data_IF_676855707395
#
_entry.id   IF_676855707395
#
_cell.length_a   1.000
_cell.length_b   1.000
_cell.length_c   1.000
_cell.angle_alpha   90.00
_cell.angle_beta   90.00
_cell.angle_gamma   90.00
#
_symmetry.space_group_name_H-M   'P 1'
#
loop_
_entity.id
_entity.type
_entity.pdbx_description
1 polymer ?
#
# COMPACT_ATOMS: atom_id res chain seq x y z
N UNK A 1 -56.21 4.12 -5.07
CA UNK A 1 -56.78 5.17 -4.34
C UNK A 1 -57.55 4.78 -3.16
N UNK A 2 -56.88 4.80 -1.92
CA UNK A 2 -55.54 5.60 -0.79
C UNK A 2 -55.94 4.58 0.55
N UNK A 3 -54.79 3.86 0.15
CA UNK A 3 -54.46 2.71 1.25
C UNK A 3 -53.62 3.67 2.17
N UNK A 4 -52.91 5.22 2.37
CA UNK A 4 -52.34 6.04 2.39
C UNK A 4 -52.27 6.35 4.04
N UNK A 5 -53.44 6.36 4.23
CA UNK A 5 -54.23 6.91 5.99
C UNK A 5 -54.01 5.88 7.36
N UNK A 6 -53.95 4.59 7.57
CA UNK A 6 -53.68 3.89 8.43
C UNK A 6 -51.97 3.57 8.94
N UNK A 7 -50.87 4.15 8.41
CA UNK A 7 -49.93 3.55 8.71
C UNK A 7 -49.68 4.87 9.52
N UNK A 8 -49.92 6.09 8.73
CA UNK A 8 -50.00 7.60 9.91
C UNK A 8 -50.12 7.41 11.36
N UNK A 9 -50.83 6.63 11.95
CA UNK A 9 -51.76 6.71 12.91
C UNK A 9 -51.16 5.94 14.40
N UNK A 10 -50.15 5.09 14.06
CA UNK A 10 -49.62 4.14 14.65
C UNK A 10 -48.17 4.64 15.43
N UNK A 11 -47.28 5.52 14.50
CA UNK A 11 -46.32 6.67 15.52
C UNK A 11 -46.78 7.56 15.88
N UNK A 12 -48.30 8.33 15.96
CA UNK A 12 -48.63 9.38 16.85
C UNK A 12 -48.90 8.84 18.20
N UNK A 13 -49.41 7.58 18.22
CA UNK A 13 -50.13 7.33 19.59
C UNK A 13 -48.67 6.60 20.80
N UNK A 14 -47.09 6.46 20.38
CA UNK A 14 -46.71 6.29 21.49
C UNK A 14 -45.73 7.44 22.00
N UNK A 15 -45.93 8.92 21.64
CA UNK A 15 -45.88 10.22 21.88
C UNK A 15 -46.67 10.95 23.06
N UNK A 16 -48.03 10.52 22.97
CA UNK A 16 -48.96 11.32 23.62
C UNK A 16 -49.21 10.87 25.67
N UNK A 17 -48.24 9.78 25.67
CA UNK A 17 -48.28 8.78 27.21
C UNK A 17 -47.35 9.65 27.88
N UNK A 18 -46.46 10.37 27.69
CA UNK A 18 -45.35 11.08 28.20
C UNK A 18 -45.40 12.00 28.49
N UNK A 19 -46.63 13.02 27.83
CA UNK A 19 -46.72 14.46 28.39
C UNK A 19 -47.68 14.88 28.66
N UNK A 20 -47.76 14.30 30.06
CA UNK A 20 -48.45 15.08 31.07
C UNK A 20 -47.64 15.14 32.97
N UNK A 21 -46.57 16.05 32.87
CA UNK A 21 -46.18 16.07 34.03
C UNK A 21 -45.07 17.60 33.39
N UNK A 22 -44.93 18.43 34.19
CA UNK A 22 -44.18 19.81 34.33
C UNK A 22 -42.80 19.91 33.58
N UNK A 23 -42.60 21.37 33.16
CA UNK A 23 -41.57 22.26 33.69
C UNK A 23 -40.72 22.44 32.25
N UNK A 24 -40.66 23.73 31.99
CA UNK A 24 -39.61 24.40 30.52
C UNK A 24 -38.27 23.47 30.11
N UNK A 25 -38.17 22.88 29.65
CA UNK A 25 -37.10 21.87 28.88
C UNK A 25 -37.30 21.93 27.51
N UNK A 26 -38.48 22.33 26.75
CA UNK A 26 -38.36 21.57 25.35
C UNK A 26 -37.50 22.35 24.68
N UNK A 27 -37.08 23.63 24.56
CA UNK A 27 -35.96 23.44 23.61
C UNK A 27 -34.69 22.93 23.27
N UNK A 28 -34.64 22.25 24.60
CA UNK A 28 -33.32 21.76 24.80
C UNK A 28 -33.06 20.35 23.73
N UNK A 29 -34.48 19.94 24.26
CA UNK A 29 -34.57 18.01 23.75
C UNK A 29 -35.06 18.34 21.91
N UNK A 30 -35.47 19.43 21.65
CA UNK A 30 -36.16 19.78 20.25
C UNK A 30 -34.70 19.89 19.20
N UNK A 31 -33.88 20.52 19.80
CA UNK A 31 -32.77 20.78 19.15
C UNK A 31 -32.06 19.57 18.42
N UNK A 32 -32.09 18.84 19.92
CA UNK A 32 -31.28 17.14 20.00
C UNK A 32 -31.84 16.48 19.05
N UNK A 33 -33.21 16.40 18.94
CA UNK A 33 -34.34 15.26 18.03
C UNK A 33 -33.63 15.81 16.61
N UNK A 34 -34.08 17.06 16.74
CA UNK A 34 -33.46 17.75 14.74
C UNK A 34 -32.10 17.58 14.84
N UNK A 35 -31.19 17.31 15.17
CA UNK A 35 -29.89 16.89 14.92
C UNK A 35 -29.33 15.67 14.87
N UNK A 36 -30.16 14.93 15.81
CA UNK A 36 -30.35 13.54 15.64
C UNK A 36 -30.67 12.92 14.39
N UNK A 37 -32.05 14.11 14.18
CA UNK A 37 -32.83 13.54 12.46
C UNK A 37 -32.05 13.92 11.47
N UNK A 38 -31.24 14.79 11.90
CA UNK A 38 -30.15 15.15 10.51
C UNK A 38 -29.20 14.21 10.14
N UNK A 39 -28.55 13.86 11.27
CA UNK A 39 -27.34 12.39 10.92
C UNK A 39 -27.85 11.69 10.49
N UNK A 40 -29.15 11.04 11.08
CA UNK A 40 -29.98 9.59 10.46
C UNK A 40 -29.97 10.24 8.41
N UNK A 41 -30.40 11.36 8.12
CA UNK A 41 -30.85 11.68 6.77
C UNK A 41 -29.66 11.62 5.86
N UNK A 42 -28.58 12.20 7.00
CA UNK A 42 -27.12 12.42 6.22
C UNK A 42 -26.41 11.04 6.01
N UNK A 43 -26.60 10.03 6.68
CA UNK A 43 -26.55 8.33 6.52
C UNK A 43 -27.18 8.23 5.79
N UNK A 44 -28.71 8.15 5.53
CA UNK A 44 -29.79 7.51 4.63
C UNK A 44 -28.99 8.13 2.98
N UNK A 45 -28.80 8.98 3.52
CA UNK A 45 -28.18 9.71 1.81
C UNK A 45 -27.37 9.55 1.40
N UNK A 46 -25.48 9.34 2.15
CA UNK A 46 -24.51 8.85 1.98
C UNK A 46 -24.26 7.10 1.40
N UNK A 47 -25.81 6.88 1.90
CA UNK A 47 -25.46 4.87 1.56
C UNK A 47 -25.99 5.05 0.64
N UNK A 48 -27.40 5.57 0.04
CA UNK A 48 -27.98 5.91 -1.12
C UNK A 48 -26.57 6.48 -2.46
N UNK A 49 -26.27 7.17 -2.44
CA UNK A 49 -25.00 7.47 -3.49
C UNK A 49 -23.71 6.13 -3.53
N UNK A 50 -23.90 5.38 -2.69
CA UNK A 50 -23.50 4.14 -3.10
C UNK A 50 -23.90 3.33 -4.45
N UNK A 51 -25.53 3.22 -4.13
CA UNK A 51 -25.97 2.58 -5.42
C UNK A 51 -25.97 2.75 -6.72
N UNK A 52 -25.84 2.47 -7.92
CA UNK A 52 -25.31 1.96 -9.22
C UNK A 52 -24.04 1.79 -9.20
N UNK A 53 -23.31 2.73 -8.25
CA UNK A 53 -21.66 2.30 -7.99
C UNK A 53 -21.07 1.35 -8.47
N UNK A 54 -20.36 1.09 -9.13
CA UNK A 54 -19.29 -0.48 -9.15
C UNK A 54 -18.03 -0.61 -8.65
N UNK A 55 -17.73 -2.07 -7.78
CA UNK A 55 -16.71 -2.04 -7.34
C UNK A 55 -16.28 -3.06 -7.31
N UNK A 56 -15.07 -3.35 -6.93
CA UNK A 56 -13.93 -4.56 -7.09
C UNK A 56 -13.85 -5.12 -5.81
N UNK A 57 -13.70 -6.35 -5.78
CA UNK A 57 -13.56 -7.73 -4.24
C UNK A 57 -12.31 -8.07 -5.05
N UNK A 58 -11.52 -7.74 -3.84
CA UNK A 58 -9.98 -8.98 -4.05
C UNK A 58 -10.05 -10.07 -3.59
N UNK A 59 -9.86 -10.80 -4.19
CA UNK A 59 -9.64 -12.51 -3.45
C UNK A 59 -9.34 -12.15 -2.13
N UNK A 60 -9.73 -12.84 -1.01
CA UNK A 60 -9.83 -12.64 -0.02
C UNK A 60 -11.16 -13.20 1.60
N UNK A 61 -10.39 -13.22 2.50
CA UNK A 61 -11.48 -14.40 3.80
C UNK A 61 -11.95 -13.55 4.99
N UNK A 62 -12.14 -12.51 4.47
CA UNK A 62 -12.32 -10.95 5.79
C UNK A 62 -13.65 -10.13 5.15
N UNK A 63 -14.14 -10.43 3.68
CA UNK A 63 -14.69 -9.94 3.45
C UNK A 63 -15.73 -11.25 2.68
N UNK A 64 -17.20 -11.10 3.90
CA UNK A 64 -18.20 -12.06 3.74
C UNK A 64 -18.93 -11.36 2.78
N UNK A 65 -19.85 -12.54 1.79
CA UNK A 65 -21.31 -12.22 1.40
C UNK A 65 -22.10 -12.77 1.66
N UNK A 66 -23.53 -12.29 1.89
CA UNK A 66 -24.51 -13.33 2.45
C UNK A 66 -25.47 -13.96 1.16
N UNK A 67 -26.09 -14.73 1.35
CA UNK A 67 -27.67 -15.03 0.37
C UNK A 67 -28.64 -14.18 0.51
N UNK A 68 -28.82 -13.75 2.13
CA UNK A 68 -29.95 -13.42 2.85
C UNK A 68 -29.19 -12.32 3.48
N UNK A 69 -29.89 -10.40 3.99
CA UNK A 69 -29.34 -9.65 4.61
C UNK A 69 -29.53 -9.99 5.83
N UNK A 70 -28.86 -10.89 6.27
CA UNK A 70 -29.00 -11.27 7.77
C UNK A 70 -27.69 -11.86 8.27
N UNK A 71 -27.40 -11.84 9.18
CA UNK A 71 -26.02 -11.88 9.91
C UNK A 71 -25.70 -13.82 9.92
N UNK A 72 -26.84 -14.27 10.51
CA UNK A 72 -26.88 -15.83 10.43
C UNK A 72 -27.21 -16.91 8.84
N UNK A 73 -27.53 -15.69 7.82
CA UNK A 73 -27.53 -16.24 6.57
C UNK A 73 -26.21 -16.90 6.23
N UNK A 74 -26.80 -17.77 4.97
CA UNK A 74 -25.63 -18.39 4.55
C UNK A 74 -24.60 -17.20 3.66
N UNK A 75 -23.29 -17.81 3.98
CA UNK A 75 -21.87 -17.05 3.75
C UNK A 75 -21.27 -17.85 3.15
N UNK A 76 -20.29 -16.80 2.33
CA UNK A 76 -19.05 -17.02 0.98
C UNK A 76 -18.41 -16.12 0.86
N UNK A 77 -17.16 -16.33 0.10
CA UNK A 77 -16.30 -16.04 -0.69
C UNK A 77 -16.34 -15.46 -1.47
N UNK A 78 -15.25 -14.80 -2.09
CA UNK A 78 -15.15 -14.94 -3.26
C UNK A 78 -13.54 -15.43 -3.69
N UNK A 79 -13.90 -16.44 -4.45
CA UNK A 79 -12.40 -17.12 -4.84
C UNK A 79 -11.48 -16.46 -5.99
N UNK A 80 -12.03 -15.85 -6.77
CA UNK A 80 -10.92 -14.67 -7.41
C UNK A 80 -11.15 -13.37 -7.68
N UNK A 81 -10.47 -12.15 -7.90
CA UNK A 81 -11.10 -11.09 -7.81
C UNK A 81 -12.35 -10.55 -8.88
N UNK A 82 -13.19 -10.05 -8.30
CA UNK A 82 -14.74 -9.91 -9.42
C UNK A 82 -15.22 -8.81 -9.05
N UNK A 83 -16.01 -8.07 -9.59
CA UNK A 83 -16.26 -6.70 -9.65
C UNK A 83 -18.30 -6.82 -9.39
N UNK A 84 -18.94 -6.29 -9.20
CA UNK A 84 -20.15 -6.12 -8.48
C UNK A 84 -20.68 -4.79 -8.40
N UNK A 85 -21.75 -4.51 -8.37
CA UNK A 85 -22.82 -3.66 -8.53
C UNK A 85 -23.64 -3.27 -7.74
N UNK A 86 -23.52 -2.09 -6.50
CA UNK A 86 -24.57 -2.01 -5.57
C UNK A 86 -26.14 -1.74 -6.19
N UNK A 87 -27.01 -2.43 -5.98
CA UNK A 87 -28.19 -2.31 -6.43
C UNK A 87 -29.25 -1.48 -5.52
N UNK A 88 -29.19 -2.03 -4.15
CA UNK A 88 -29.98 -1.50 -3.38
C UNK A 88 -29.50 -1.63 -1.74
N UNK A 89 -29.83 -0.42 -0.75
CA UNK A 89 -29.52 -0.55 0.27
C UNK A 89 -30.55 -1.24 1.37
N UNK A 90 -30.27 -1.60 2.35
CA UNK A 90 -31.08 -2.98 3.19
C UNK A 90 -30.73 -2.01 4.81
N UNK A 91 -31.30 -0.75 4.88
CA UNK A 91 -31.40 -0.78 6.58
C UNK A 91 -31.57 -1.60 7.60
N UNK A 92 -31.02 -1.31 8.70
CA UNK A 92 -30.60 -2.23 9.77
C UNK A 92 -31.94 -2.97 10.48
N UNK A 93 -32.90 -2.28 10.03
CA UNK A 93 -34.21 -3.20 10.97
C UNK A 93 -34.88 -4.08 10.59
N UNK A 94 -33.71 -5.21 9.83
CA UNK A 94 -33.89 -6.73 9.30
C UNK A 94 -33.22 -7.47 10.03
N UNK A 95 -32.63 -7.23 11.30
CA UNK A 95 -31.73 -8.40 12.02
C UNK A 95 -32.39 -9.30 13.35
N UNK A 96 -32.20 -10.62 13.42
CA UNK A 96 -33.19 -11.59 13.86
C UNK A 96 -32.15 -11.40 15.45
N UNK A 97 -31.10 -10.91 15.20
CA UNK A 97 -29.97 -10.73 16.45
C UNK A 97 -29.81 -9.69 17.61
N UNK A 98 -31.05 -8.78 17.47
CA UNK A 98 -30.47 -7.27 18.22
C UNK A 98 -29.01 -6.48 17.25
N UNK A 99 -28.50 -7.15 16.75
CA UNK A 99 -27.04 -6.37 16.00
C UNK A 99 -27.98 -6.03 14.94
N UNK A 100 -27.32 -4.22 15.14
CA UNK A 100 -28.38 -3.07 14.27
C UNK A 100 -27.07 -3.34 12.88
N UNK A 101 -27.29 -3.89 11.75
CA UNK A 101 -26.48 -4.11 10.33
C UNK A 101 -27.24 -3.96 9.27
N UNK A 102 -27.20 -2.85 9.06
CA UNK A 102 -27.36 -2.50 7.36
C UNK A 102 -26.63 -3.17 6.30
N UNK A 103 -27.76 -3.26 5.45
CA UNK A 103 -26.71 -4.36 4.05
C UNK A 103 -27.09 -3.79 2.38
N UNK A 104 -25.50 -4.54 1.69
CA UNK A 104 -26.08 -3.55 0.38
C UNK A 104 -26.42 -5.02 -0.46
N UNK A 105 -27.51 -4.79 -1.19
CA UNK A 105 -27.97 -5.95 -2.03
C UNK A 105 -26.48 -5.41 -3.53
N UNK A 106 -26.28 -6.10 -3.76
CA UNK A 106 -25.42 -6.35 -4.80
C UNK A 106 -25.48 -7.45 -5.68
N UNK A 107 -25.00 -6.85 -6.91
CA UNK A 107 -25.20 -8.24 -8.21
C UNK A 107 -23.63 -8.09 -8.65
N UNK A 108 -23.38 -9.21 -8.55
CA UNK A 108 -21.53 -9.72 -9.35
C UNK A 108 -21.82 -10.11 -10.67
N UNK A 109 -20.77 -9.80 -11.50
CA UNK A 109 -20.49 -9.60 -13.27
C UNK A 109 -20.73 -11.27 -13.62
N UNK A 110 -20.51 -12.53 -12.47
CA UNK A 110 -20.69 -13.76 -12.70
C UNK A 110 -22.28 -13.26 -13.10
N UNK A 111 -23.40 -12.57 -12.62
CA UNK A 111 -24.48 -12.75 -12.27
C UNK A 111 -25.20 -13.52 -11.20
N UNK A 112 -24.50 -13.75 -10.06
CA UNK A 112 -24.55 -13.57 -8.99
C UNK A 112 -25.46 -12.75 -8.16
N UNK A 113 -26.13 -12.88 -7.05
CA UNK A 113 -26.88 -11.48 -6.11
C UNK A 113 -26.33 -11.74 -4.95
N UNK A 114 -25.81 -11.25 -4.36
CA UNK A 114 -25.87 -11.28 -2.58
C UNK A 114 -25.89 -9.84 -1.70
N UNK A 115 -25.65 -9.92 -0.60
CA UNK A 115 -25.61 -8.93 0.35
C UNK A 115 -24.40 -8.79 0.74
N UNK A 116 -23.93 -7.49 1.10
CA UNK A 116 -22.27 -7.54 1.81
C UNK A 116 -22.69 -6.55 3.07
N UNK A 117 -21.92 -6.03 4.67
CA UNK A 117 -22.65 -5.73 5.24
C UNK A 117 -22.22 -3.90 4.96
N UNK A 118 -23.08 -3.23 5.37
CA UNK A 118 -22.88 -1.85 4.53
C UNK A 118 -21.33 -0.78 4.77
N UNK A 119 -20.99 -1.52 6.20
CA UNK A 119 -20.05 -0.91 6.73
C UNK A 119 -18.39 -1.70 6.32
N UNK A 120 -18.50 -2.83 5.57
CA UNK A 120 -17.27 -3.44 4.96
C UNK A 120 -16.99 -2.65 3.63
N UNK A 121 -18.20 -2.66 2.37
CA UNK A 121 -18.16 -1.58 1.80
C UNK A 121 -16.98 -0.69 1.64
N UNK A 122 -16.79 0.05 2.74
CA UNK A 122 -15.20 1.32 2.59
C UNK A 122 -14.09 0.37 2.87
N UNK A 123 -14.19 -0.94 3.29
CA UNK A 123 -12.73 -2.06 3.42
C UNK A 123 -11.85 -1.52 2.45
N UNK A 124 -10.98 -0.67 2.70
CA UNK A 124 -10.29 -0.27 1.20
C UNK A 124 -9.25 -1.43 0.91
N UNK A 125 -8.67 -2.01 1.60
CA UNK A 125 -7.82 -3.28 1.35
C UNK A 125 -8.42 -4.57 0.09
N UNK A 126 -9.38 -4.23 0.59
CA UNK A 126 -10.43 -5.66 -0.02
C UNK A 126 -11.25 -5.17 -1.05
N UNK A 127 -12.05 -4.25 -1.17
CA UNK A 127 -13.02 -3.36 -1.83
C UNK A 127 -12.12 -2.26 -2.21
N UNK A 128 -12.18 -1.98 -3.64
CA UNK A 128 -12.06 -1.35 -4.93
C UNK A 128 -12.90 -0.36 -5.62
N UNK A 129 -12.58 0.87 -5.92
CA UNK A 129 -13.74 1.58 -6.31
C UNK A 129 -13.13 1.75 -7.89
N UNK A 130 -11.99 0.96 -8.27
CA UNK A 130 -11.46 0.90 -9.54
C UNK A 130 -11.28 -0.26 -9.87
N UNK A 131 -11.09 -1.12 -11.03
CA UNK A 131 -10.67 -2.43 -11.52
C UNK A 131 -9.27 -2.73 -10.80
N UNK A 132 -8.57 -3.18 -10.00
CA UNK A 132 -7.19 -3.33 -9.27
C UNK A 132 -6.38 -3.37 -10.69
N UNK A 133 -6.62 -4.28 -11.73
CA UNK A 133 -5.92 -4.60 -12.71
C UNK A 133 -5.73 -3.08 -13.51
N UNK A 134 -6.45 -2.90 -13.63
CA UNK A 134 -6.37 -0.96 -14.18
C UNK A 134 -5.20 -0.29 -13.72
N UNK A 135 -5.44 0.08 -12.49
CA UNK A 135 -4.50 0.52 -11.16
C UNK A 135 -3.51 -0.26 -11.78
N UNK A 136 -3.02 -1.33 -11.64
CA UNK A 136 -1.54 -1.94 -11.59
C UNK A 136 -1.17 -1.28 -13.05
N UNK A 137 -1.72 -1.35 -14.26
CA UNK A 137 -1.27 -1.44 -15.71
C UNK A 137 -0.46 0.08 -15.56
N UNK A 138 -1.62 1.19 -15.04
CA UNK A 138 -1.32 2.27 -15.10
C UNK A 138 0.40 2.53 -14.20
N UNK A 139 0.51 1.82 -13.37
CA UNK A 139 1.33 1.91 -12.13
C UNK A 139 2.88 0.86 -12.68
N UNK A 140 2.67 -0.07 -13.89
CA UNK A 140 3.50 -0.52 -14.71
C UNK A 140 4.18 0.64 -16.09
N UNK A 141 3.03 1.28 -16.59
CA UNK A 141 3.27 1.94 -17.53
C UNK A 141 4.44 3.02 -16.97
N UNK A 142 3.93 3.94 -15.29
CA UNK A 142 4.67 4.69 -15.14
C UNK A 142 6.34 3.58 -14.47
N UNK A 143 6.51 2.90 -14.11
CA UNK A 143 7.99 2.10 -14.11
C UNK A 143 8.33 1.84 -15.40
N UNK A 144 7.55 1.83 -16.18
CA UNK A 144 8.14 1.31 -17.73
C UNK A 144 9.05 2.97 -18.24
N UNK A 145 8.34 3.85 -18.03
CA UNK A 145 8.76 5.29 -18.53
C UNK A 145 10.41 5.87 -17.53
N UNK A 146 10.47 4.79 -16.15
CA UNK A 146 11.25 4.91 -15.12
C UNK A 146 12.68 4.27 -16.05
N UNK A 147 12.59 3.31 -16.69
CA UNK A 147 13.01 1.64 -17.11
C UNK A 147 13.21 2.97 -18.33
N UNK A 148 12.63 3.08 -19.38
CA UNK A 148 12.75 4.08 -20.15
C UNK A 148 14.43 4.88 -20.01
N UNK A 149 13.72 5.72 -18.77
CA UNK A 149 14.79 6.62 -18.62
C UNK A 149 16.10 6.53 -18.25
N UNK A 150 16.18 5.42 -17.40
CA UNK A 150 17.40 4.99 -16.71
C UNK A 150 18.43 3.95 -18.06
N UNK A 151 17.80 3.44 -18.73
CA UNK A 151 18.28 2.51 -19.79
C UNK A 151 18.36 1.00 -19.13
N UNK A 152 16.86 0.44 -18.77
CA UNK A 152 16.83 -0.86 -18.11
C UNK A 152 16.03 -1.40 -19.24
N UNK A 153 16.77 -1.93 -20.47
CA UNK A 153 16.79 -2.69 -21.57
C UNK A 153 17.35 -3.95 -22.55
N UNK A 154 16.66 -4.88 -22.74
CA UNK A 154 17.49 -6.13 -23.37
C UNK A 154 19.13 -5.40 -23.81
N UNK A 155 19.78 -5.89 -23.88
CA UNK A 155 21.32 -6.01 -23.97
C UNK A 155 21.92 -4.53 -24.04
N UNK A 156 21.46 -3.52 -22.53
CA UNK A 156 22.24 -2.63 -22.04
C UNK A 156 23.04 -3.04 -20.85
N UNK A 157 24.21 -2.20 -21.19
CA UNK A 157 25.25 -2.02 -20.03
C UNK A 157 24.57 -1.20 -18.77
N UNK A 158 24.75 -1.52 -17.41
CA UNK A 158 23.81 -0.50 -16.68
C UNK A 158 25.40 -0.50 -15.47
N UNK A 159 25.52 0.27 -14.57
CA UNK A 159 26.08 0.02 -13.08
C UNK A 159 25.32 0.17 -12.05
N UNK A 160 25.68 -1.21 -11.29
CA UNK A 160 25.25 -1.48 -10.17
C UNK A 160 25.95 -0.28 -9.16
N UNK A 161 24.75 0.57 -8.46
CA UNK A 161 25.48 1.66 -6.90
C UNK A 161 26.01 0.04 -5.97
N UNK A 162 25.08 -0.38 -5.18
CA UNK A 162 25.23 -1.48 -4.49
C UNK A 162 25.72 -2.16 -4.82
N UNK A 163 25.78 -3.91 -3.41
CA UNK A 163 25.63 -5.27 -3.58
C UNK A 163 24.09 -5.42 -4.02
N UNK A 164 23.61 -6.31 -4.71
CA UNK A 164 22.38 -6.65 -4.76
C UNK A 164 22.57 -8.32 -5.30
N UNK A 165 22.03 -9.43 -4.83
CA UNK A 165 21.94 -10.66 -4.63
C UNK A 165 23.11 -10.81 -4.41
N UNK A 166 23.90 -11.68 -5.43
CA UNK A 166 25.36 -12.29 -5.30
C UNK A 166 26.38 -10.82 -5.87
N UNK A 167 25.93 -9.41 -6.56
CA UNK A 167 26.10 -9.17 -7.19
C UNK A 167 26.86 -7.81 -6.67
N UNK A 168 28.36 -7.77 -6.31
CA UNK A 168 29.23 -6.82 -5.78
C UNK A 168 28.35 -5.38 -6.42
N UNK A 169 28.85 -4.27 -5.20
CA UNK A 169 28.83 -3.03 -5.51
C UNK A 169 29.61 -2.42 -6.59
N UNK A 170 29.65 -1.23 -7.91
CA UNK A 170 29.83 -1.13 -8.80
C UNK A 170 30.33 -2.49 -9.86
N UNK A 171 29.19 -3.09 -10.18
CA UNK A 171 29.04 -4.23 -11.07
C UNK A 171 28.63 -4.24 -12.10
N UNK A 172 29.25 -3.49 -13.10
CA UNK A 172 28.80 -3.35 -14.42
C UNK A 172 28.17 -4.84 -15.10
N UNK A 173 26.78 -4.44 -15.41
CA UNK A 173 25.83 -5.56 -15.71
C UNK A 173 25.06 -5.25 -16.64
N UNK A 174 25.12 -6.52 -17.57
CA UNK A 174 24.35 -6.46 -19.09
C UNK A 174 22.96 -6.98 -18.75
N UNK A 175 21.76 -6.19 -18.99
CA UNK A 175 20.24 -6.70 -18.81
C UNK A 175 19.90 -7.50 -20.04
N UNK A 176 19.55 -8.89 -19.71
CA UNK A 176 18.89 -9.70 -19.89
C UNK A 176 17.68 -9.63 -20.60
N UNK A 177 16.66 -9.24 -19.72
CA UNK A 177 15.12 -8.99 -19.58
C UNK A 177 14.58 -8.30 -18.52
N UNK A 178 13.43 -7.85 -18.22
CA UNK A 178 12.79 -7.85 -17.27
C UNK A 178 10.84 -8.55 -17.68
N UNK A 179 10.50 -8.69 -16.07
CA UNK A 179 9.22 -8.77 -16.19
C UNK A 179 8.23 -8.24 -14.99
N UNK A 180 7.24 -8.48 -14.78
CA UNK A 180 6.40 -8.08 -13.54
C UNK A 180 5.54 -9.07 -13.51
N UNK A 181 5.74 -9.48 -11.70
CA UNK A 181 5.27 -10.41 -11.46
C UNK A 181 3.50 -10.41 -11.53
N UNK A 182 2.87 -11.32 -11.59
CA UNK A 182 1.37 -11.31 -12.70
C UNK A 182 0.60 -10.76 -11.48
N UNK A 183 0.48 -11.00 -10.26
CA UNK A 183 -0.56 -10.40 -9.16
C UNK A 183 -0.30 -9.18 -9.04
N UNK A 184 1.25 -8.31 -9.19
CA UNK A 184 1.47 -6.88 -8.90
C UNK A 184 1.96 -6.09 -9.88
N UNK A 185 2.64 -4.82 -10.32
CA UNK A 185 3.33 -3.87 -10.77
C UNK A 185 4.46 -4.02 -10.24
N UNK A 186 5.31 -4.86 -9.56
CA UNK A 186 6.45 -5.26 -9.00
C UNK A 186 7.50 -5.79 -10.14
N UNK A 187 8.55 -5.45 -10.83
CA UNK A 187 9.51 -5.48 -11.54
C UNK A 187 9.92 -6.62 -11.34
N UNK A 188 10.63 -7.44 -11.78
CA UNK A 188 12.23 -8.12 -11.45
C UNK A 188 13.19 -8.49 -13.00
N UNK A 189 14.37 -7.40 -12.45
CA UNK A 189 15.20 -7.65 -13.73
C UNK A 189 16.16 -9.02 -13.98
N UNK A 190 16.38 -9.49 -14.91
CA UNK A 190 17.10 -10.47 -15.27
C UNK A 190 18.52 -9.88 -15.92
N UNK A 191 19.48 -10.17 -15.52
CA UNK A 191 20.95 -9.27 -15.77
C UNK A 191 21.66 -10.35 -15.50
N UNK A 192 23.25 -10.15 -16.08
CA UNK A 192 24.46 -11.25 -15.60
C UNK A 192 25.27 -9.92 -15.80
N UNK A 193 26.49 -10.07 -14.94
CA UNK A 193 27.88 -9.03 -14.91
C UNK A 193 28.36 -9.10 -16.63
N UNK A 194 28.76 -8.06 -16.17
CA UNK A 194 29.65 -8.13 -18.18
C UNK A 194 30.95 -8.95 -18.50
N UNK A 195 31.42 -10.04 -18.79
CA UNK A 195 32.48 -10.78 -19.06
C UNK A 195 31.92 -11.86 -18.20
N UNK A 196 30.60 -12.18 -17.26
CA UNK A 196 30.17 -13.51 -16.57
C UNK A 196 29.23 -13.86 -17.58
N UNK A 197 29.09 -15.56 -17.23
CA UNK A 197 28.10 -16.19 -17.47
C UNK A 197 26.43 -16.53 -16.60
N UNK A 198 26.61 -16.30 -15.51
CA UNK A 198 25.47 -16.40 -14.16
C UNK A 198 24.31 -15.72 -14.72
N UNK A 199 23.53 -15.34 -14.75
CA UNK A 199 22.05 -15.28 -14.76
C UNK A 199 21.48 -14.55 -13.29
N UNK A 200 21.23 -13.38 -13.12
CA UNK A 200 20.61 -13.18 -11.81
C UNK A 200 19.47 -12.60 -11.69
N UNK A 201 18.64 -12.49 -11.20
CA UNK A 201 17.05 -11.72 -10.43
C UNK A 201 17.68 -10.43 -9.38
N UNK A 202 17.03 -9.15 -9.84
CA UNK A 202 17.19 -8.42 -8.89
C UNK A 202 15.59 -8.30 -9.14
N UNK A 203 15.00 -8.32 -7.82
CA UNK A 203 13.49 -8.58 -7.31
C UNK A 203 13.60 -6.94 -6.35
N UNK A 204 12.38 -6.18 -6.66
CA UNK A 204 12.21 -4.92 -6.19
C UNK A 204 10.92 -5.40 -5.22
N UNK A 205 11.19 -4.73 -3.84
CA UNK A 205 10.37 -4.89 -2.94
C UNK A 205 8.70 -4.35 -2.75
N UNK A 206 7.72 -5.32 -3.00
CA UNK A 206 6.22 -4.33 -2.23
C UNK A 206 6.31 -3.22 -1.37
N UNK A 207 5.65 -2.40 -2.29
CA UNK A 207 4.97 -1.21 -1.29
C UNK A 207 3.60 -0.73 -2.31
N UNK A 208 2.71 -0.13 -1.64
CA UNK A 208 1.27 0.12 -2.05
C UNK A 208 1.70 1.39 -3.05
N UNK A 209 2.80 2.07 -3.03
CA UNK A 209 2.66 3.25 -3.68
C UNK A 209 4.27 3.05 -4.73
N UNK A 210 3.63 3.71 -6.33
CA UNK A 210 4.77 3.06 -6.84
C UNK A 210 6.59 4.12 -6.82
N UNK A 211 5.91 5.27 -6.42
CA UNK A 211 6.76 6.34 -6.17
C UNK A 211 8.13 5.24 -5.06
N UNK A 212 7.70 4.72 -4.24
CA UNK A 212 8.94 3.69 -3.72
C UNK A 212 9.70 2.77 -4.33
N UNK A 213 8.87 2.20 -5.27
CA UNK A 213 9.66 1.04 -6.37
C UNK A 213 10.76 2.08 -7.36
N UNK A 214 9.74 3.25 -7.70
CA UNK A 214 10.92 3.98 -8.46
C UNK A 214 12.03 4.51 -7.54
N UNK A 215 11.96 5.06 -6.61
CA UNK A 215 13.17 5.06 -5.66
C UNK A 215 14.23 3.77 -5.56
N UNK A 216 13.83 2.88 -5.06
CA UNK A 216 14.58 1.59 -5.28
C UNK A 216 15.53 1.72 -6.43
N UNK A 217 14.58 1.45 -8.02
CA UNK A 217 14.91 1.44 -8.85
C UNK A 217 15.78 2.89 -9.32
N UNK A 218 16.23 3.72 -8.87
CA UNK A 218 17.23 4.95 -9.14
C UNK A 218 18.29 4.65 -7.94
N UNK A 219 17.96 4.04 -6.82
CA UNK A 219 18.98 3.59 -5.75
C UNK A 219 20.07 2.35 -6.11
N UNK A 220 19.31 1.81 -6.65
CA UNK A 220 20.12 0.40 -7.45
C UNK A 220 21.15 0.91 -8.46
N UNK A 221 21.09 1.76 -9.34
CA UNK A 221 21.45 1.82 -10.94
C UNK A 221 22.12 3.17 -10.74
N UNK A 222 23.39 3.62 -11.37
CA UNK A 222 23.72 4.77 -11.81
C UNK A 222 23.25 5.28 -13.19
N UNK A 223 22.62 6.74 -13.16
CA UNK A 223 21.52 7.06 -14.26
C UNK A 223 23.82 7.06 -15.20
N UNK A 224 24.49 7.10 -15.05
CA UNK A 224 25.68 7.98 -15.46
C UNK A 224 27.15 7.37 -15.16
N UNK A 225 27.63 7.25 -16.14
CA UNK A 225 28.91 6.24 -16.11
C UNK A 225 29.55 6.90 -14.46
N UNK A 226 30.00 5.93 -13.27
CA UNK A 226 30.64 5.98 -12.28
C UNK A 226 32.34 6.54 -12.26
N UNK A 227 32.83 5.97 -13.31
CA UNK A 227 34.14 6.06 -13.61
C UNK A 227 34.59 7.24 -13.55
N UNK A 228 34.44 8.72 -13.82
CA UNK A 228 35.11 10.40 -13.23
C UNK A 228 34.77 9.93 -11.98
N UNK A 229 33.71 9.34 -10.96
CA UNK A 229 33.83 9.64 -9.60
C UNK A 229 35.12 8.32 -8.73
N UNK A 230 34.74 7.30 -9.16
CA UNK A 230 35.49 6.18 -8.71
C UNK A 230 36.78 5.95 -9.49
N UNK A 231 37.38 6.71 -10.08
CA UNK A 231 38.83 6.85 -10.50
C UNK A 231 40.00 7.69 -9.73
N UNK A 232 38.39 8.84 -9.04
CA UNK A 232 39.70 9.44 -8.02
C UNK A 232 40.16 8.42 -6.71
N UNK A 233 39.65 7.38 -6.56
CA UNK A 233 39.82 6.46 -5.33
C UNK A 233 41.07 5.82 -5.54
N UNK A 234 41.79 5.41 -4.62
CA UNK A 234 43.12 4.71 -4.60
C UNK A 234 42.46 3.51 -4.66
N UNK A 235 43.53 2.29 -5.04
CA UNK A 235 43.00 0.74 -5.44
C UNK A 235 42.50 0.10 -4.17
N UNK A 236 43.08 0.80 -3.21
CA UNK A 236 42.67 -0.06 -1.93
C UNK A 236 41.19 0.30 -1.74
N UNK A 237 40.60 1.22 -2.15
CA UNK A 237 39.25 1.60 -1.80
C UNK A 237 38.22 0.55 -2.38
N UNK A 238 39.03 0.95 -3.77
CA UNK A 238 38.04 0.12 -5.12
C UNK A 238 37.92 -1.40 -4.91
N UNK A 239 39.38 -2.22 -4.07
CA UNK A 239 38.97 -3.19 -4.40
C UNK A 239 38.65 -4.14 -2.60
N UNK A 240 38.31 -2.86 -1.95
CA UNK A 240 37.45 -3.45 -0.74
C UNK A 240 35.86 -3.25 -0.87
N UNK A 241 35.60 -2.59 -2.05
CA UNK A 241 34.26 -2.30 -2.77
C UNK A 241 33.80 -3.46 -3.39
N UNK A 242 34.72 -4.10 -3.98
CA UNK A 242 34.45 -5.35 -4.75
C UNK A 242 34.69 -6.84 -4.01
N UNK A 243 35.40 -6.42 -2.81
CA UNK A 243 35.43 -7.74 -1.66
C UNK A 243 34.43 -7.55 -1.12
N UNK A 244 33.36 -6.41 -0.69
CA UNK A 244 32.59 -6.30 0.50
C UNK A 244 33.03 -6.22 1.60
N UNK A 245 34.19 -5.15 1.63
CA UNK A 245 35.00 -5.20 2.73
C UNK A 245 34.95 -3.60 3.10
N UNK A 246 34.82 -3.08 4.30
CA UNK A 246 35.50 -1.44 4.72
C UNK A 246 36.53 -1.46 5.81
N UNK A 247 37.16 -0.58 5.79
CA UNK A 247 38.09 0.09 6.88
C UNK A 247 38.02 1.08 6.97
N UNK A 248 38.72 1.91 8.08
CA UNK A 248 38.68 2.98 8.63
C UNK A 248 39.17 3.53 8.02
N UNK A 249 38.13 4.89 7.90
CA UNK A 249 38.81 5.98 6.76
C UNK A 249 38.23 5.91 5.36
N UNK A 250 37.49 4.77 5.34
CA UNK A 250 36.45 5.33 4.14
C UNK A 250 35.17 6.15 4.44
N UNK A 251 34.91 6.74 3.31
CA UNK A 251 33.59 7.54 3.41
C UNK A 251 32.72 6.80 3.59
N UNK A 252 31.19 7.47 3.65
CA UNK A 252 29.93 7.15 3.73
C UNK A 252 29.93 6.49 2.34
N UNK A 253 30.12 7.19 0.99
CA UNK A 253 29.68 6.36 -0.38
C UNK A 253 30.15 5.13 -0.68
N UNK A 254 31.67 5.42 -0.46
CA UNK A 254 32.35 4.09 -0.41
C UNK A 254 31.98 3.03 0.73
N UNK A 255 31.52 3.07 2.03
CA UNK A 255 31.14 2.15 2.58
C UNK A 255 29.69 1.57 1.57
N UNK A 256 28.32 2.52 1.31
CA UNK A 256 27.63 1.96 1.00
C UNK A 256 27.69 1.11 -0.38
N UNK A 257 28.59 1.51 -0.89
CA UNK A 257 29.15 0.69 -2.59
C UNK A 257 29.20 -0.63 -1.88
N UNK A 258 30.45 -0.63 -0.86
CA UNK A 258 31.05 -1.58 -0.52
C UNK A 258 29.37 -2.83 0.26
N UNK A 259 28.79 -2.30 1.55
CA UNK A 259 28.25 -2.81 1.81
C UNK A 259 26.59 -3.22 1.67
N UNK A 260 25.92 -1.82 1.05
CA UNK A 260 24.66 -1.47 0.87
C UNK A 260 24.27 -0.37 2.11
N UNK A 261 23.24 -0.05 1.71
CA UNK A 261 22.24 0.81 2.41
C UNK A 261 22.39 0.22 3.67
N UNK A 262 22.38 0.79 5.16
CA UNK A 262 22.11 0.04 6.56
C UNK A 262 20.74 -0.06 6.74
N UNK A 263 19.75 -0.44 7.27
CA UNK A 263 18.76 -0.18 7.46
C UNK A 263 17.99 0.48 8.09
N UNK A 264 19.28 1.93 9.55
CA UNK A 264 18.98 2.54 10.15
C UNK A 264 20.15 3.50 9.98
N UNK A 265 19.83 4.70 10.48
CA UNK A 265 20.71 5.36 10.45
C UNK A 265 20.38 6.82 11.66
N UNK A 266 21.44 6.69 12.89
CA UNK A 266 21.30 7.24 13.89
C UNK A 266 22.31 8.56 13.36
N UNK A 267 21.87 9.94 13.49
CA UNK A 267 22.40 10.78 13.34
C UNK A 267 22.51 12.23 14.43
N UNK A 268 23.85 12.45 15.01
CA UNK A 268 23.95 13.36 15.83
C UNK A 268 24.86 14.71 15.45
N UNK A 269 24.56 15.63 15.88
CA UNK A 269 25.51 16.83 15.11
C UNK A 269 25.72 18.05 16.24
N UNK A 270 26.74 18.75 16.10
CA UNK A 270 27.39 19.78 17.51
C UNK A 270 27.93 21.03 16.67
N UNK A 271 28.73 21.44 17.92
CA UNK A 271 29.55 22.75 17.19
C UNK A 271 31.03 21.56 16.96
N UNK A 272 31.43 20.66 17.31
CA UNK A 272 32.34 19.52 17.26
C UNK A 272 32.11 18.65 16.07
N UNK A 273 31.12 18.84 15.26
CA UNK A 273 31.14 17.90 13.95
C UNK A 273 29.71 17.20 13.64
N UNK A 274 29.58 16.08 12.77
CA UNK A 274 28.48 15.53 12.48
C UNK A 274 28.95 13.98 12.49
N UNK A 275 28.24 13.17 13.35
CA UNK A 275 28.30 12.20 14.53
C UNK A 275 27.34 11.23 13.71
N UNK A 276 27.17 9.58 12.93
CA UNK A 276 26.08 8.72 12.65
C UNK A 276 26.84 7.48 13.25
N UNK A 277 25.60 7.18 13.23
CA UNK A 277 25.70 5.37 13.54
C UNK A 277 24.99 4.97 12.38
N UNK A 278 25.48 3.86 11.71
CA UNK A 278 24.51 2.77 10.70
C UNK A 278 24.34 1.62 11.49
N UNK A 279 23.32 1.16 11.15
CA UNK A 279 22.77 -0.13 11.68
C UNK A 279 22.73 -1.05 10.16
N UNK A 280 23.38 -1.84 10.43
CA UNK A 280 23.44 -3.36 9.07
C UNK A 280 22.09 -4.30 9.74
N UNK A 281 21.96 -4.26 10.78
CA UNK A 281 20.85 -5.47 11.49
C UNK A 281 20.55 -5.16 12.51
N UNK A 282 19.53 -6.15 13.32
CA UNK A 282 18.84 -5.75 14.70
C UNK A 282 19.77 -5.86 15.94
N UNK A 283 20.48 -6.44 15.52
CA UNK A 283 22.06 -6.87 16.68
C UNK A 283 23.58 -6.52 15.98
N UNK A 284 23.77 -5.68 14.88
CA UNK A 284 24.61 -5.27 14.63
C UNK A 284 24.85 -6.20 12.85
N UNK A 285 25.79 -5.73 12.24
CA UNK A 285 26.99 -4.63 12.72
C UNK A 285 26.80 -3.03 12.62
N UNK A 286 27.57 -2.29 13.15
CA UNK A 286 27.18 -1.39 13.22
C UNK A 286 28.84 -0.30 13.27
N UNK A 287 28.52 0.57 12.66
CA UNK A 287 29.30 1.39 11.67
C UNK A 287 29.24 2.75 12.46
N UNK A 288 30.57 3.59 12.41
CA UNK A 288 30.24 4.77 13.43
C UNK A 288 31.24 5.92 12.24
N UNK A 289 30.83 6.75 11.97
CA UNK A 289 31.21 7.81 10.84
C UNK A 289 31.56 9.60 11.73
N UNK A 290 32.57 9.62 11.50
CA UNK A 290 32.57 11.38 11.56
C UNK A 290 32.64 12.00 10.57
N UNK A 291 32.25 13.00 10.43
CA UNK A 291 32.35 14.04 9.08
C UNK A 291 32.78 13.37 8.10
N UNK A 292 31.38 12.33 7.73
CA UNK A 292 31.83 11.59 6.09
C UNK A 292 32.42 10.57 6.47
N UNK A 293 33.55 9.91 7.31
CA UNK A 293 34.43 9.22 7.56
C UNK A 293 34.22 8.16 8.09
N UNK A 294 34.51 7.05 8.26
CA UNK A 294 33.97 5.73 8.77
C UNK A 294 35.50 5.84 10.32
N UNK A 295 35.15 5.75 11.49
CA UNK A 295 36.19 5.77 12.37
C UNK A 295 36.24 4.61 13.31
N UNK A 296 34.97 3.79 13.54
CA UNK A 296 35.27 2.65 14.30
C UNK A 296 34.12 1.67 13.70
N UNK A 297 33.53 0.48 13.94
CA UNK A 297 33.01 -0.30 13.83
C UNK A 297 32.63 -1.46 15.41
N UNK A 298 31.39 -1.93 15.49
CA UNK A 298 31.16 -3.07 16.32
C UNK A 298 30.39 -4.01 15.69
N UNK A 299 30.72 -5.18 15.58
CA UNK A 299 30.49 -6.76 15.55
C UNK A 299 29.35 -7.44 16.25
#
# INVERSE_FOLDING_TARGET
MNSRRIIALFIVLLCLIYSNGYGDSSNKYKYRDDEFHKQEEDEILKNKEKIGNRYWVIKNDEIRFYDFPDVLAKQFYVTSTESFVVQDWVPSKYSSTSIYVSYYKIAFDSGKTAYIEAYKLDEKDYIKTEDPKIIDEKRRQEIDKIFKEIGIYKGQSLWLKYPKSELPGLTKIKIKDYKFKDDKYLPSIKCYAEGGDRDVEIDFFYDDQPKYVISQIRETFYIKDPSPIVSKWGKRVLTAIKKGKVFIGMNKEQVRLSWGLPQEINKSGGKWGLHEQWIYGDFGPYLYFENNKLTSWQD
#
